data_IF_810706006044
#
_entry.id   IF_810706006044
#
_cell.length_a   1.000
_cell.length_b   1.000
_cell.length_c   1.000
_cell.angle_alpha   90.00
_cell.angle_beta   90.00
_cell.angle_gamma   90.00
#
_symmetry.space_group_name_H-M   'P 1'
#
loop_
_entity.id
_entity.type
_entity.pdbx_description
1 polymer ?
#
# COMPACT_ATOMS: atom_id res chain seq x y z
N UNK A 1 50.53 25.50 -27.68
CA UNK A 1 49.61 24.20 -27.14
C UNK A 1 49.02 24.27 -25.81
N UNK A 2 47.85 25.26 -25.56
CA UNK A 2 47.15 24.85 -23.97
C UNK A 2 46.22 26.18 -24.19
N UNK A 3 45.00 25.36 -24.79
CA UNK A 3 43.61 25.96 -25.41
C UNK A 3 43.17 26.55 -23.52
N UNK A 4 42.61 28.23 -23.46
CA UNK A 4 41.60 28.31 -22.77
C UNK A 4 40.61 27.57 -22.14
N UNK A 5 39.99 26.70 -21.08
CA UNK A 5 39.32 26.36 -20.62
C UNK A 5 38.52 27.12 -19.10
N UNK A 6 37.97 28.33 -19.76
CA UNK A 6 36.66 29.11 -18.78
C UNK A 6 36.02 28.14 -17.94
N UNK A 7 35.75 27.87 -16.62
CA UNK A 7 35.40 27.70 -16.15
C UNK A 7 34.30 28.34 -15.50
N UNK A 8 32.93 28.62 -16.82
CA UNK A 8 32.04 29.74 -16.06
C UNK A 8 30.84 29.61 -14.75
N UNK A 9 30.84 29.41 -13.98
CA UNK A 9 30.16 29.21 -12.68
C UNK A 9 28.86 29.00 -13.00
N UNK A 10 27.78 28.63 -14.52
CA UNK A 10 26.96 28.23 -14.60
C UNK A 10 27.07 26.09 -14.66
N UNK A 11 28.48 25.94 -15.21
CA UNK A 11 28.85 24.53 -15.45
C UNK A 11 28.67 24.00 -14.08
N UNK A 12 29.54 24.64 -12.97
CA UNK A 12 29.96 24.31 -11.86
C UNK A 12 28.02 24.21 -11.04
N UNK A 13 27.74 25.26 -10.96
CA UNK A 13 26.49 24.75 -10.66
C UNK A 13 25.35 23.71 -10.81
N UNK A 14 25.56 23.27 -12.80
CA UNK A 14 24.95 22.12 -12.93
C UNK A 14 25.50 21.00 -12.23
N UNK A 15 26.77 20.98 -12.60
CA UNK A 15 27.93 19.22 -11.64
C UNK A 15 27.01 19.04 -10.07
N UNK A 16 27.05 20.53 -9.46
CA UNK A 16 26.22 20.14 -8.10
C UNK A 16 24.94 19.88 -8.43
N UNK A 17 23.76 20.74 -9.24
CA UNK A 17 22.81 20.05 -8.99
C UNK A 17 22.69 18.69 -9.37
N UNK A 18 23.36 18.43 -10.49
CA UNK A 18 23.27 16.46 -11.13
C UNK A 18 23.62 16.11 -10.20
N UNK A 19 24.98 16.29 -9.38
CA UNK A 19 25.30 15.14 -7.36
C UNK A 19 24.00 15.19 -6.44
N UNK A 20 23.88 16.64 -6.48
CA UNK A 20 22.54 16.66 -5.14
C UNK A 20 21.49 16.03 -5.77
N UNK A 21 20.67 15.85 -7.05
CA UNK A 21 19.53 15.15 -7.65
C UNK A 21 19.64 13.68 -7.59
N UNK A 22 21.59 13.34 -8.06
CA UNK A 22 21.65 11.92 -7.73
C UNK A 22 21.90 11.36 -6.28
N UNK A 23 22.14 12.08 -5.32
CA UNK A 23 22.04 11.98 -4.16
C UNK A 23 20.79 11.54 -3.01
N UNK A 24 20.25 12.44 -3.62
CA UNK A 24 18.63 12.40 -3.37
C UNK A 24 17.76 10.96 -3.52
N UNK A 25 17.80 11.19 -5.19
CA UNK A 25 17.31 9.71 -5.42
C UNK A 25 18.22 8.10 -4.75
N UNK A 26 19.55 8.75 -4.59
CA UNK A 26 19.95 7.48 -3.72
C UNK A 26 19.09 7.25 -2.62
N UNK A 27 18.79 8.56 -1.94
CA UNK A 27 18.46 8.51 -0.42
C UNK A 27 17.01 8.18 -0.38
N UNK A 28 16.42 8.45 -1.08
CA UNK A 28 14.81 7.92 -1.38
C UNK A 28 14.76 6.72 -1.84
N UNK A 29 15.92 6.18 -2.79
CA UNK A 29 15.77 4.43 -2.68
C UNK A 29 16.13 3.68 -1.38
N UNK A 30 17.22 3.92 -0.64
CA UNK A 30 17.18 3.69 0.60
C UNK A 30 16.13 3.26 1.65
N UNK A 31 15.41 4.59 1.60
CA UNK A 31 14.30 4.83 2.47
C UNK A 31 12.92 3.71 1.87
N UNK A 32 12.86 3.66 0.61
CA UNK A 32 12.01 2.85 -0.13
C UNK A 32 12.21 1.30 0.36
N UNK A 33 13.69 1.29 0.10
CA UNK A 33 13.62 -0.13 0.24
C UNK A 33 14.02 -0.81 1.78
N UNK A 34 14.21 0.26 2.88
CA UNK A 34 14.44 0.15 4.36
C UNK A 34 12.45 -0.16 4.38
N UNK A 35 11.70 0.36 4.25
CA UNK A 35 10.16 0.54 4.29
C UNK A 35 9.60 -0.64 3.58
N UNK A 36 9.99 -0.66 2.47
CA UNK A 36 9.50 -2.19 1.87
C UNK A 36 9.80 -3.33 2.49
N UNK A 37 11.32 -3.51 3.09
CA UNK A 37 11.80 -4.62 3.76
C UNK A 37 11.19 -4.59 5.55
N UNK A 38 10.45 -3.41 5.57
CA UNK A 38 10.06 -4.06 7.18
C UNK A 38 8.51 -4.14 7.39
N UNK A 39 7.77 -3.54 5.87
CA UNK A 39 6.35 -3.90 5.61
C UNK A 39 6.45 -4.99 5.05
N UNK A 40 7.01 -5.93 4.20
CA UNK A 40 7.37 -7.12 3.84
C UNK A 40 7.32 -7.79 5.47
N UNK A 41 8.42 -8.19 5.66
CA UNK A 41 8.45 -8.65 7.22
C UNK A 41 7.61 -8.78 8.06
N UNK A 42 6.70 -7.38 8.45
CA UNK A 42 5.49 -6.60 8.92
C UNK A 42 4.44 -8.27 8.75
N UNK A 43 4.16 -8.17 6.97
CA UNK A 43 3.42 -8.92 6.50
C UNK A 43 3.67 -10.22 6.70
N UNK A 44 4.01 -10.55 6.24
CA UNK A 44 4.83 -12.07 6.71
C UNK A 44 4.65 -12.65 8.03
N UNK A 45 4.78 -11.63 8.49
CA UNK A 45 4.77 -12.04 10.43
C UNK A 45 2.98 -12.35 10.65
N UNK A 46 2.46 -11.22 10.17
CA UNK A 46 1.10 -11.02 10.62
C UNK A 46 0.35 -12.12 9.48
N UNK A 47 0.81 -12.86 8.84
CA UNK A 47 0.06 -13.82 8.14
C UNK A 47 0.76 -15.10 8.18
N UNK A 48 1.78 -15.42 9.16
CA UNK A 48 2.29 -16.53 9.73
C UNK A 48 1.70 -17.01 10.94
N UNK A 49 1.26 -15.63 11.67
CA UNK A 49 0.35 -15.76 13.07
C UNK A 49 -0.62 -15.94 12.98
N UNK A 50 -1.59 -15.81 11.84
CA UNK A 50 -3.13 -15.99 11.48
C UNK A 50 -2.80 -17.31 11.07
N UNK A 51 -1.85 -17.55 10.61
CA UNK A 51 -1.35 -19.29 9.46
C UNK A 51 -1.23 -20.42 10.81
N UNK A 52 -0.99 -19.63 12.11
CA UNK A 52 -0.64 -20.42 13.37
C UNK A 52 -1.80 -20.81 14.18
N UNK A 53 -2.68 -19.60 14.31
CA UNK A 53 -3.71 -19.57 14.75
C UNK A 53 -4.83 -20.59 14.05
N UNK A 54 -4.57 -20.55 12.96
CA UNK A 54 -5.68 -21.36 12.02
C UNK A 54 -5.52 -22.94 11.91
N UNK A 55 -3.96 -23.53 12.10
CA UNK A 55 -3.28 -24.54 12.44
C UNK A 55 -3.87 -24.95 14.51
N UNK A 56 -4.37 -24.22 15.22
CA UNK A 56 -4.26 -24.33 16.65
C UNK A 56 -5.45 -25.00 16.79
N UNK A 57 -6.66 -24.10 15.41
CA UNK A 57 -8.04 -24.39 15.55
C UNK A 57 -8.34 -25.99 15.13
N UNK A 58 -7.59 -26.36 13.96
CA UNK A 58 -7.67 -27.96 13.01
C UNK A 58 -6.08 -28.08 12.13
N UNK A 59 -5.88 -28.82 13.60
CA UNK A 59 -4.37 -28.90 13.10
C UNK A 59 -4.38 -30.65 12.38
N UNK A 60 -4.86 -31.50 12.52
CA UNK A 60 -5.47 -32.37 11.47
C UNK A 60 -5.88 -32.00 9.82
N UNK A 61 -6.80 -31.39 10.22
CA UNK A 61 -7.10 -31.02 8.65
C UNK A 61 -6.05 -29.84 7.93
N UNK A 62 -5.47 -29.13 8.60
CA UNK A 62 -4.58 -28.24 8.25
C UNK A 62 -2.98 -28.74 7.72
N UNK A 63 -2.85 -30.07 8.40
CA UNK A 63 -1.52 -31.21 7.91
C UNK A 63 -2.31 -31.70 6.72
N UNK A 64 -2.98 -32.41 6.67
CA UNK A 64 -3.81 -33.05 4.88
C UNK A 64 -3.72 -31.83 4.46
N UNK A 65 -4.03 -30.77 4.25
CA UNK A 65 -3.98 -29.73 3.32
C UNK A 65 -2.83 -28.89 2.84
N UNK A 66 -1.62 -29.13 3.74
CA UNK A 66 -0.41 -28.79 3.28
C UNK A 66 0.64 -30.08 2.69
N UNK A 67 0.34 -30.76 3.30
CA UNK A 67 0.73 -32.38 2.74
C UNK A 67 0.15 -32.99 1.62
N UNK A 68 0.48 -32.63 0.46
CA UNK A 68 0.10 -33.11 -0.91
C UNK A 68 -0.17 -34.80 -0.44
N UNK A 69 -1.10 -35.33 0.28
CA UNK A 69 -1.10 -36.66 0.65
C UNK A 69 -1.17 -37.63 -1.02
N UNK A 70 -0.78 -38.08 -1.06
CA UNK A 70 -0.26 -38.45 -2.53
C UNK A 70 -1.32 -39.65 -3.10
N UNK A 71 -2.22 -39.95 -2.34
CA UNK A 71 -3.23 -41.64 -2.59
C UNK A 71 -4.52 -40.81 -2.65
N UNK A 72 -5.23 -39.42 -2.27
CA UNK A 72 -6.69 -39.11 -2.69
C UNK A 72 -5.90 -37.54 -3.54
N UNK A 73 -6.90 -37.57 -4.62
CA UNK A 73 -7.15 -36.79 -5.55
C UNK A 73 -7.47 -35.57 -4.69
N UNK A 74 -6.43 -34.05 -4.85
CA UNK A 74 -5.94 -33.37 -4.62
C UNK A 74 -6.93 -32.54 -3.23
N UNK A 75 -6.27 -32.40 -2.31
CA UNK A 75 -6.97 -31.66 -1.20
C UNK A 75 -7.41 -30.26 -1.44
N UNK A 76 -8.54 -29.92 -1.09
CA UNK A 76 -9.02 -28.96 -1.99
C UNK A 76 -8.23 -27.19 -1.30
N UNK A 77 -7.50 -27.61 0.32
CA UNK A 77 -6.52 -26.99 0.53
C UNK A 77 -5.37 -26.19 -0.73
N UNK A 78 -4.71 -27.42 -1.19
CA UNK A 78 -3.80 -27.79 -2.34
C UNK A 78 -4.29 -26.75 -3.52
N UNK A 79 -5.43 -27.05 -3.74
CA UNK A 79 -6.26 -26.10 -4.95
C UNK A 79 -6.56 -24.17 -5.00
N UNK A 80 -7.26 -24.65 -3.79
CA UNK A 80 -7.05 -22.86 -2.99
C UNK A 80 -6.11 -22.28 -2.85
N UNK A 81 -4.69 -22.82 -2.05
CA UNK A 81 -3.75 -21.91 -1.90
C UNK A 81 -3.17 -21.63 -3.37
N UNK A 82 -3.07 -22.64 -4.28
CA UNK A 82 -2.43 -22.24 -5.82
C UNK A 82 -3.51 -20.97 -6.25
N UNK A 83 -4.85 -21.33 -6.18
CA UNK A 83 -6.10 -20.34 -6.66
C UNK A 83 -5.53 -18.80 -5.98
N UNK A 84 -5.37 -18.73 -4.43
CA UNK A 84 -5.13 -17.77 -3.99
C UNK A 84 -4.07 -17.00 -4.15
N UNK A 85 -2.76 -17.95 -4.12
CA UNK A 85 -1.65 -17.51 -4.90
C UNK A 85 -1.24 -16.75 -6.41
N UNK A 86 -1.83 -17.16 -7.47
CA UNK A 86 -2.20 -16.85 -8.68
C UNK A 86 -3.41 -15.59 -8.49
N UNK A 87 -4.44 -15.34 -7.77
CA UNK A 87 -5.17 -14.20 -7.68
C UNK A 87 -4.92 -13.41 -6.98
N UNK A 88 -3.94 -13.20 -6.01
CA UNK A 88 -3.27 -11.96 -5.76
C UNK A 88 -2.52 -12.10 -6.42
N UNK A 89 -1.54 -12.82 -7.07
CA UNK A 89 -0.30 -11.81 -7.99
C UNK A 89 -1.37 -11.00 -9.13
N UNK A 90 -2.28 -11.44 -10.05
CA UNK A 90 -2.91 -11.01 -10.53
C UNK A 90 -3.88 -10.06 -10.18
N UNK A 91 -4.23 -9.44 -9.32
CA UNK A 91 -4.73 -8.59 -8.20
C UNK A 91 -3.57 -7.68 -8.46
N UNK A 92 -2.34 -7.97 -7.14
CA UNK A 92 -1.41 -6.66 -7.69
C UNK A 92 -1.18 -6.07 -8.77
N UNK A 93 -0.42 -7.43 -10.19
CA UNK A 93 -0.48 -7.02 -11.60
C UNK A 93 -1.56 -6.22 -12.19
N UNK A 94 -2.50 -6.61 -12.03
CA UNK A 94 -3.91 -6.03 -13.14
C UNK A 94 -4.43 -4.86 -12.21
N UNK A 95 -4.47 -4.48 -11.08
CA UNK A 95 -4.60 -3.22 -10.76
C UNK A 95 -3.54 -1.93 -10.81
N UNK A 96 -2.12 -2.73 -10.58
CA UNK A 96 -1.05 -1.83 -11.08
C UNK A 96 -1.00 -1.50 -12.36
N UNK A 97 -1.55 -2.36 -13.02
CA UNK A 97 -1.67 -2.58 -14.65
C UNK A 97 -2.43 -1.36 -14.81
N UNK A 98 -3.75 -1.31 -14.33
CA UNK A 98 -4.88 -0.59 -14.98
C UNK A 98 -4.91 0.76 -14.09
N UNK A 99 -4.62 0.82 -12.80
CA UNK A 99 -3.57 2.29 -12.57
C UNK A 99 -2.53 2.56 -13.33
N UNK A 100 -1.91 2.26 -13.46
CA UNK A 100 -0.70 2.50 -14.51
C UNK A 100 -0.72 2.91 -15.84
N UNK A 101 -2.15 2.37 -16.37
CA UNK A 101 -2.68 2.82 -17.73
C UNK A 101 -3.66 3.66 -17.87
N UNK A 102 -4.53 4.14 -16.45
CA UNK A 102 -5.24 5.68 -16.18
C UNK A 102 -4.25 6.34 -16.14
N UNK A 103 -2.90 6.30 -15.80
CA UNK A 103 -2.08 7.16 -15.32
C UNK A 103 -1.68 7.84 -16.76
N UNK A 104 -0.91 6.35 -17.82
CA UNK A 104 -0.71 6.81 -19.02
C UNK A 104 -2.19 7.80 -20.00
N UNK A 105 -2.83 7.44 -19.62
CA UNK A 105 -4.19 7.73 -20.66
C UNK A 105 -4.48 9.20 -19.99
N UNK A 106 -4.07 9.52 -18.73
CA UNK A 106 -4.43 11.04 -17.95
C UNK A 106 -3.85 12.35 -18.35
N UNK A 107 -2.40 11.55 -19.13
CA UNK A 107 -1.26 12.46 -19.65
C UNK A 107 -0.87 13.34 -18.46
N UNK A 108 -1.33 13.29 -17.65
CA UNK A 108 -0.38 13.94 -16.32
C UNK A 108 0.91 13.66 -15.95
N UNK A 109 1.82 14.28 -16.28
CA UNK A 109 2.92 13.94 -15.85
C UNK A 109 3.47 13.53 -14.04
N UNK A 110 2.60 14.24 -13.42
CA UNK A 110 2.69 14.11 -12.50
C UNK A 110 1.45 13.73 -11.63
N UNK A 111 1.57 13.10 -10.05
CA UNK A 111 0.68 12.55 -9.46
C UNK A 111 -0.29 13.61 -8.89
N UNK A 112 0.13 15.23 -8.46
CA UNK A 112 -0.56 16.19 -8.58
C UNK A 112 -1.29 16.61 -9.60
N UNK A 113 -1.06 16.69 -10.69
CA UNK A 113 -1.59 16.90 -11.60
C UNK A 113 -3.31 16.12 -12.28
N UNK A 114 -2.60 14.73 -11.80
CA UNK A 114 -3.50 13.73 -12.03
C UNK A 114 -4.70 13.80 -11.13
N UNK A 115 -4.48 14.54 -9.44
CA UNK A 115 -5.13 14.68 -8.72
C UNK A 115 -6.46 15.98 -8.74
N UNK A 116 -5.44 16.94 -9.43
CA UNK A 116 -5.91 18.08 -9.65
C UNK A 116 -7.21 18.04 -10.90
N UNK A 117 -6.84 17.18 -11.60
CA UNK A 117 -7.85 16.70 -13.36
C UNK A 117 -8.65 15.73 -12.60
N UNK A 118 -8.74 14.84 -11.59
CA UNK A 118 -9.57 14.26 -11.23
C UNK A 118 -10.35 14.59 -10.29
N UNK A 119 -9.79 15.46 -9.29
CA UNK A 119 -10.61 16.38 -8.52
C UNK A 119 -11.46 17.25 -8.69
N UNK A 120 -11.21 17.74 -10.50
CA UNK A 120 -12.09 18.83 -11.56
C UNK A 120 -12.78 18.34 -12.11
N UNK A 121 -13.16 16.92 -12.48
CA UNK A 121 -14.05 16.33 -12.96
C UNK A 121 -15.34 15.66 -11.78
N UNK A 122 -14.63 15.06 -10.38
CA UNK A 122 -15.68 15.28 -9.38
C UNK A 122 -16.57 16.81 -8.90
N UNK A 123 -17.44 16.68 -8.99
CA UNK A 123 -18.01 17.70 -8.09
C UNK A 123 -17.89 18.09 -6.93
N UNK A 124 -16.87 19.65 -7.11
CA UNK A 124 -16.65 19.91 -5.62
C UNK A 124 -17.47 20.35 -4.72
N UNK A 125 -17.70 18.70 -3.37
CA UNK A 125 -18.44 19.54 -2.63
C UNK A 125 -18.20 19.65 -1.71
N UNK A 126 -19.33 21.18 -2.09
CA UNK A 126 -18.62 21.81 -0.94
C UNK A 126 -18.98 21.58 0.41
N UNK A 127 -18.09 21.88 1.59
CA UNK A 127 -18.64 21.66 2.81
C UNK A 127 -18.94 22.48 3.85
N UNK A 128 -20.14 22.59 3.12
CA UNK A 128 -21.48 22.85 4.23
C UNK A 128 -22.66 21.88 4.51
N UNK A 129 -21.93 21.03 5.68
CA UNK A 129 -23.11 20.83 6.63
C UNK A 129 -23.18 18.94 6.55
N UNK A 130 -22.08 18.51 6.02
CA UNK A 130 -21.75 17.05 5.97
C UNK A 130 -21.43 16.02 7.36
N UNK A 131 -22.80 16.54 8.49
CA UNK A 131 -22.57 16.34 9.75
C UNK A 131 -23.04 14.90 9.89
N UNK A 132 -22.22 13.43 9.64
CA UNK A 132 -22.94 12.47 8.98
C UNK A 132 -21.12 11.38 9.06
N UNK A 133 -20.60 11.13 10.03
CA UNK A 133 -19.91 9.69 10.26
C UNK A 133 -18.27 9.43 9.95
N UNK A 134 -17.75 10.71 9.68
CA UNK A 134 -16.10 11.09 9.38
C UNK A 134 -16.04 12.04 10.23
N UNK A 135 -16.56 12.27 11.54
CA UNK A 135 -16.05 13.52 12.22
C UNK A 135 -15.44 12.91 13.43
N UNK A 136 -15.11 11.97 14.13
CA UNK A 136 -14.63 11.66 15.22
C UNK A 136 -13.44 12.57 15.48
N UNK A 137 -12.68 12.92 16.26
CA UNK A 137 -11.90 14.32 15.66
C UNK A 137 -10.55 13.35 16.59
N UNK A 138 -11.04 12.25 17.41
CA UNK A 138 -9.71 11.33 17.94
C UNK A 138 -10.49 9.80 17.66
N UNK A 139 -9.12 9.09 17.61
CA UNK A 139 -9.28 7.54 17.57
C UNK A 139 -9.41 7.23 19.25
N UNK A 140 -9.45 8.30 19.89
CA UNK A 140 -10.28 7.71 21.93
C UNK A 140 -11.60 8.23 21.69
N UNK A 141 -12.37 9.09 20.68
CA UNK A 141 -13.50 9.31 20.61
C UNK A 141 -14.03 7.86 20.01
N UNK A 142 -13.45 7.81 18.75
CA UNK A 142 -14.19 6.47 18.30
C UNK A 142 -14.39 5.23 19.12
N UNK A 143 -13.04 5.09 20.04
CA UNK A 143 -12.80 4.16 20.98
C UNK A 143 -14.16 4.26 21.87
N UNK A 144 -14.19 5.49 22.44
CA UNK A 144 -15.26 6.00 23.96
C UNK A 144 -16.42 5.42 23.33
N UNK A 145 -17.14 5.88 22.04
CA UNK A 145 -18.17 5.27 21.23
C UNK A 145 -18.58 4.18 20.69
N UNK A 146 -17.41 3.18 20.40
CA UNK A 146 -17.74 1.66 20.15
C UNK A 146 -17.70 1.34 21.87
N UNK A 147 -16.86 1.71 23.00
CA UNK A 147 -17.01 1.31 24.13
C UNK A 147 -18.58 1.48 24.77
N UNK A 148 -19.33 2.55 24.56
CA UNK A 148 -20.34 2.72 24.98
C UNK A 148 -21.42 1.63 25.02
N UNK A 149 -21.58 1.09 26.22
CA UNK A 149 -22.48 0.19 26.20
C UNK A 149 -24.03 0.67 25.78
N UNK A 150 -24.85 -0.16 25.15
CA UNK A 150 -26.06 0.77 24.62
C UNK A 150 -27.03 -0.07 26.12
N UNK A 151 -26.70 0.82 27.06
CA UNK A 151 -27.95 0.56 28.31
C UNK A 151 -27.69 1.69 29.11
N UNK A 152 -27.05 2.52 29.07
CA UNK A 152 -27.09 3.87 30.00
C UNK A 152 -28.24 5.08 29.34
N UNK A 153 -29.59 4.94 28.71
CA UNK A 153 -30.20 6.36 28.48
C UNK A 153 -30.92 6.80 29.78
N UNK A 154 -29.50 7.54 30.69
CA UNK A 154 -30.23 8.56 31.24
C UNK A 154 -31.67 9.59 31.31
N UNK A 155 -32.42 9.20 31.72
CA UNK A 155 -33.42 9.99 31.67
C UNK A 155 -33.25 11.76 31.98
N UNK A 156 -33.49 12.46 30.97
CA UNK A 156 -34.11 14.16 31.45
C UNK A 156 -35.63 13.70 31.74
#
# INVERSE_FOLDING_TARGET
MAEHSEVTPEVFEEKLNAKLIKVDERMKWKESLFLASVTGVSAFVAFGSTLAMAKRKDPKMFSKGLFASSELPESGTALAMRALKYGTMYAVTGCGLLFYGIWKLSGAENLQDFRMRMGAILPRITKEGAQGRTEFENFTDFMNYVSKKPGDRESK
#
